data_IF_575309704327
#
_entry.id   IF_575309704327
#
_cell.length_a   1.000
_cell.length_b   1.000
_cell.length_c   1.000
_cell.angle_alpha   90.00
_cell.angle_beta   90.00
_cell.angle_gamma   90.00
#
_symmetry.space_group_name_H-M   'P 1'
#
loop_
_entity.id
_entity.type
_entity.pdbx_description
1 polymer ?
#
# COMPACT_ATOMS: atom_id res chain seq x y z
N UNK A 1 -25.85 -25.43 -3.62
CA UNK A 1 -27.07 -25.75 -3.03
C UNK A 1 -27.08 -26.83 -1.57
N UNK A 2 -27.58 -27.10 -0.94
CA UNK A 2 -28.08 -27.60 0.39
C UNK A 2 -29.30 -27.62 0.15
N UNK A 3 -29.69 -29.28 -0.12
CA UNK A 3 -30.71 -29.80 -0.46
C UNK A 3 -31.06 -31.16 0.68
N UNK A 4 -32.45 -31.34 1.64
CA UNK A 4 -32.48 -32.44 2.32
C UNK A 4 -34.01 -33.16 1.63
N UNK A 5 -33.21 -34.22 1.15
CA UNK A 5 -34.09 -35.16 0.24
C UNK A 5 -35.86 -35.74 1.01
N UNK A 6 -36.54 -36.05 0.59
CA UNK A 6 -37.54 -36.46 0.85
C UNK A 6 -38.07 -38.36 1.21
N UNK A 7 -36.79 -39.14 1.45
CA UNK A 7 -36.30 -40.01 1.73
C UNK A 7 -35.52 -39.92 3.09
N UNK A 8 -35.78 -40.75 3.87
CA UNK A 8 -34.62 -41.20 4.77
C UNK A 8 -34.74 -39.77 5.91
N UNK A 9 -34.56 -39.91 6.96
CA UNK A 9 -33.56 -38.79 8.04
C UNK A 9 -32.55 -37.54 7.64
N UNK A 10 -33.00 -36.84 6.95
CA UNK A 10 -31.93 -35.45 6.55
C UNK A 10 -31.85 -34.48 7.86
N UNK A 11 -31.01 -34.33 7.90
CA UNK A 11 -30.80 -32.66 9.39
C UNK A 11 -29.94 -31.95 9.16
N UNK A 12 -29.85 -30.19 9.01
CA UNK A 12 -29.10 -30.08 9.52
C UNK A 12 -28.24 -29.75 10.75
N UNK A 13 -27.39 -29.76 11.87
CA UNK A 13 -27.01 -29.91 12.61
C UNK A 13 -25.78 -28.87 12.86
N UNK A 14 -25.62 -27.83 13.75
CA UNK A 14 -24.88 -27.22 14.57
C UNK A 14 -23.96 -27.96 15.62
N UNK A 15 -22.58 -28.08 15.18
CA UNK A 15 -21.43 -28.22 16.50
C UNK A 15 -21.40 -26.78 17.04
N UNK A 16 -21.30 -26.75 18.33
CA UNK A 16 -20.78 -25.80 18.72
C UNK A 16 -19.48 -26.19 20.14
N UNK A 17 -18.15 -25.47 20.10
CA UNK A 17 -17.83 -25.71 21.12
C UNK A 17 -17.91 -24.80 22.27
N UNK A 18 -18.98 -23.68 22.56
CA UNK A 18 -19.14 -23.09 24.02
C UNK A 18 -20.49 -23.04 23.84
N UNK A 19 -21.45 -22.21 24.67
CA UNK A 19 -22.29 -21.49 24.61
C UNK A 19 -22.58 -19.98 24.12
N UNK A 20 -23.37 -20.01 23.89
CA UNK A 20 -23.47 -18.85 22.86
C UNK A 20 -23.06 -18.88 21.44
N UNK A 21 -24.33 -19.30 20.75
CA UNK A 21 -24.62 -19.08 19.28
C UNK A 21 -25.84 -18.75 18.87
N UNK A 22 -26.52 -17.96 18.09
CA UNK A 22 -27.60 -18.31 17.81
C UNK A 22 -27.78 -18.58 15.86
N UNK A 23 -28.67 -19.36 15.66
CA UNK A 23 -28.68 -19.67 14.07
C UNK A 23 -30.15 -19.72 13.35
N UNK A 24 -30.30 -18.99 12.17
CA UNK A 24 -31.92 -18.52 11.39
C UNK A 24 -31.14 -19.47 10.43
N UNK A 25 -32.18 -20.68 9.71
CA UNK A 25 -32.45 -21.13 8.87
C UNK A 25 -33.71 -20.89 8.10
N UNK A 26 -33.34 -20.56 6.39
CA UNK A 26 -34.43 -20.18 5.79
C UNK A 26 -34.56 -20.97 5.21
N UNK A 27 -35.71 -22.11 4.42
CA UNK A 27 -35.78 -23.28 3.39
C UNK A 27 -36.76 -22.37 2.69
N UNK A 28 -37.04 -23.75 1.83
CA UNK A 28 -38.12 -23.71 0.82
C UNK A 28 -38.61 -25.13 0.63
N UNK A 29 -39.75 -25.54 1.13
CA UNK A 29 -40.15 -26.93 0.70
C UNK A 29 -40.88 -27.28 -0.20
N UNK A 30 -40.73 -27.95 -1.04
CA UNK A 30 -41.24 -28.26 -2.59
C UNK A 30 -41.89 -29.97 -2.26
N UNK A 31 -43.16 -29.82 -2.67
CA UNK A 31 -43.75 -31.32 -3.02
C UNK A 31 -44.18 -30.92 -4.48
N UNK A 32 -45.22 -31.88 -5.36
CA UNK A 32 -45.31 -32.24 -6.20
C UNK A 32 -46.18 -31.03 -6.93
N UNK A 33 -46.99 -30.67 -6.05
CA UNK A 33 -47.88 -29.16 -6.47
C UNK A 33 -47.85 -27.88 -5.57
N UNK A 34 -47.04 -28.00 -4.54
CA UNK A 34 -46.79 -26.81 -3.33
C UNK A 34 -45.22 -26.56 -3.22
N UNK A 35 -44.96 -25.12 -3.32
CA UNK A 35 -43.84 -24.60 -2.96
C UNK A 35 -44.09 -23.73 -1.23
N UNK A 36 -43.15 -23.82 -0.46
CA UNK A 36 -43.65 -22.90 0.79
C UNK A 36 -42.64 -22.37 1.60
N UNK A 37 -42.58 -21.59 1.55
CA UNK A 37 -41.24 -21.00 2.41
C UNK A 37 -41.32 -21.08 4.02
N UNK A 38 -40.16 -21.89 4.61
CA UNK A 38 -40.27 -21.67 6.28
C UNK A 38 -38.90 -21.26 6.92
N UNK A 39 -38.68 -20.67 7.82
CA UNK A 39 -37.63 -20.28 8.87
C UNK A 39 -37.59 -20.78 10.16
N UNK A 40 -35.92 -21.75 10.26
CA UNK A 40 -35.88 -22.40 11.90
C UNK A 40 -35.30 -21.95 12.52
N UNK A 41 -35.02 -21.25 13.62
CA UNK A 41 -34.26 -20.88 14.76
C UNK A 41 -33.72 -21.39 16.08
N UNK A 42 -33.03 -21.24 16.24
CA UNK A 42 -32.13 -22.04 17.54
C UNK A 42 -30.96 -20.86 18.20
N UNK A 43 -31.36 -21.24 19.35
CA UNK A 43 -30.11 -20.17 20.35
C UNK A 43 -29.55 -21.64 21.02
N UNK A 44 -28.06 -21.37 20.74
CA UNK A 44 -27.04 -22.15 21.63
C UNK A 44 -26.71 -21.72 22.86
N UNK A 45 -27.21 -22.69 23.82
CA UNK A 45 -26.96 -22.22 25.47
C UNK A 45 -25.91 -22.96 26.16
N UNK A 46 -25.38 -24.07 25.39
CA UNK A 46 -24.25 -25.17 26.13
C UNK A 46 -23.42 -25.89 24.90
N UNK A 47 -22.59 -25.87 25.19
CA UNK A 47 -21.38 -26.52 23.44
C UNK A 47 -22.09 -27.86 23.56
N UNK A 48 -22.59 -28.07 22.58
CA UNK A 48 -23.57 -29.22 22.37
C UNK A 48 -23.69 -29.19 20.30
N UNK A 49 -24.16 -30.20 19.93
CA UNK A 49 -24.68 -30.68 18.60
C UNK A 49 -26.12 -30.47 18.96
N UNK A 50 -26.59 -29.48 18.17
CA UNK A 50 -27.99 -28.81 17.93
C UNK A 50 -28.32 -28.92 16.47
N UNK A 51 -30.25 -29.61 16.22
CA UNK A 51 -30.65 -29.71 15.22
C UNK A 51 -30.77 -28.22 14.94
N UNK A 52 -30.27 -27.33 13.70
CA UNK A 52 -30.46 -25.96 13.10
C UNK A 52 -31.56 -26.15 12.28
N UNK A 53 -31.85 -27.41 11.72
CA UNK A 53 -32.68 -27.54 10.03
C UNK A 53 -33.51 -29.12 10.72
N UNK A 54 -34.96 -29.40 10.97
CA UNK A 54 -35.04 -30.60 10.59
C UNK A 54 -35.54 -31.42 9.38
N UNK A 55 -35.58 -32.77 9.48
CA UNK A 55 -36.28 -33.45 8.69
C UNK A 55 -37.28 -32.92 7.98
N UNK A 56 -38.16 -32.91 6.53
CA UNK A 56 -38.59 -32.18 5.86
C UNK A 56 -39.75 -33.06 5.85
N UNK A 57 -40.77 -33.00 5.89
CA UNK A 57 -42.14 -33.67 5.90
C UNK A 57 -42.05 -34.54 4.94
N UNK A 58 -42.69 -35.73 5.06
CA UNK A 58 -42.40 -36.99 4.02
C UNK A 58 -43.00 -36.57 2.28
N UNK A 59 -42.72 -36.83 2.10
CA UNK A 59 -42.39 -36.73 0.00
C UNK A 59 -42.70 -35.03 0.12
N UNK A 60 -41.44 -34.39 0.71
CA UNK A 60 -41.29 -32.97 0.78
C UNK A 60 -40.31 -32.57 0.56
N UNK A 61 -39.25 -32.13 -0.42
CA UNK A 61 -37.94 -32.06 -0.47
C UNK A 61 -37.94 -30.79 -0.44
N UNK A 62 -36.65 -30.11 0.98
CA UNK A 62 -36.69 -28.99 1.33
C UNK A 62 -35.14 -28.81 0.79
N UNK A 63 -35.17 -27.18 0.36
CA UNK A 63 -33.61 -26.39 -0.51
C UNK A 63 -33.65 -25.67 0.70
N UNK A 64 -32.22 -25.41 1.44
CA UNK A 64 -31.84 -24.36 2.20
C UNK A 64 -31.63 -23.26 1.41
N UNK A 65 -32.00 -22.06 1.57
CA UNK A 65 -32.22 -20.68 0.92
C UNK A 65 -30.76 -20.19 1.98
N UNK A 66 -31.16 -20.00 3.00
CA UNK A 66 -30.19 -18.97 3.81
C UNK A 66 -29.62 -19.79 5.34
N UNK A 67 -28.71 -19.62 5.66
CA UNK A 67 -27.89 -20.00 6.87
C UNK A 67 -27.39 -18.55 7.53
N UNK A 68 -27.76 -18.42 8.65
CA UNK A 68 -27.13 -17.76 9.37
C UNK A 68 -26.64 -17.86 10.76
N UNK A 69 -25.19 -18.26 11.17
CA UNK A 69 -25.09 -18.16 12.80
C UNK A 69 -24.28 -17.23 13.50
N UNK A 70 -24.48 -16.68 14.14
CA UNK A 70 -24.42 -15.64 14.81
C UNK A 70 -23.37 -15.77 16.06
N UNK A 71 -22.18 -15.96 16.46
CA UNK A 71 -21.38 -16.09 17.32
C UNK A 71 -21.96 -14.91 18.70
N UNK A 72 -22.44 -15.42 19.80
CA UNK A 72 -22.76 -14.46 20.76
C UNK A 72 -22.43 -14.63 21.97
N UNK A 73 -21.07 -15.57 21.56
CA UNK A 73 -20.09 -15.88 23.11
C UNK A 73 -19.22 -14.51 23.21
N UNK A 74 -18.68 -14.44 24.32
CA UNK A 74 -17.73 -13.17 24.38
C UNK A 74 -16.02 -14.12 23.89
N UNK A 75 -15.85 -14.34 22.95
CA UNK A 75 -14.93 -14.90 22.54
C UNK A 75 -14.94 -15.37 21.28
N UNK A 76 -13.59 -16.26 21.10
CA UNK A 76 -13.58 -17.03 20.03
C UNK A 76 -14.22 -18.11 20.02
N UNK A 77 -15.26 -18.22 19.03
CA UNK A 77 -16.33 -19.82 18.95
C UNK A 77 -16.23 -20.23 17.62
N UNK A 78 -15.15 -21.33 18.24
CA UNK A 78 -15.52 -22.49 16.62
C UNK A 78 -17.06 -23.29 16.50
N UNK A 79 -17.56 -23.18 15.28
CA UNK A 79 -18.83 -24.02 15.35
C UNK A 79 -18.66 -24.47 13.62
N UNK A 80 -18.83 -25.42 13.69
CA UNK A 80 -19.26 -27.07 12.73
C UNK A 80 -20.93 -27.02 12.19
N UNK A 81 -20.49 -26.77 11.17
CA UNK A 81 -22.49 -27.08 10.50
C UNK A 81 -21.98 -28.63 9.58
N UNK A 82 -22.82 -29.19 9.97
CA UNK A 82 -22.71 -30.66 9.38
C UNK A 82 -24.35 -31.12 8.31
N UNK A 83 -24.39 -31.96 7.73
CA UNK A 83 -25.44 -32.88 7.43
C UNK A 83 -25.67 -34.29 7.93
N UNK A 84 -26.12 -34.40 9.22
CA UNK A 84 -27.03 -35.62 9.69
C UNK A 84 -27.49 -36.47 8.22
N UNK A 85 -27.41 -37.89 7.52
CA UNK A 85 -27.58 -38.37 6.91
C UNK A 85 -28.48 -39.18 7.69
N UNK A 86 -29.26 -39.80 7.85
CA UNK A 86 -29.54 -41.05 8.33
C UNK A 86 -28.81 -41.83 9.83
N UNK A 87 -28.50 -40.87 10.73
CA UNK A 87 -28.04 -40.81 11.82
C UNK A 87 -25.73 -41.24 11.46
N UNK A 88 -25.49 -40.79 10.22
CA UNK A 88 -24.20 -40.26 9.99
C UNK A 88 -23.99 -38.89 9.78
N UNK A 89 -23.14 -38.31 10.03
CA UNK A 89 -22.48 -36.43 10.02
C UNK A 89 -21.57 -36.62 9.08
N UNK A 90 -21.80 -35.77 7.91
CA UNK A 90 -20.93 -35.33 7.52
C UNK A 90 -20.86 -33.55 7.53
N UNK A 91 -19.80 -33.46 7.98
CA UNK A 91 -19.55 -31.98 8.05
C UNK A 91 -18.98 -30.81 6.80
N UNK A 92 -20.16 -30.06 6.87
CA UNK A 92 -20.01 -28.72 5.43
C UNK A 92 -18.93 -28.08 5.67
N UNK A 93 -18.61 -27.29 6.67
CA UNK A 93 -17.95 -26.24 7.08
C UNK A 93 -17.30 -26.07 8.50
N UNK A 94 -16.43 -25.82 8.83
CA UNK A 94 -15.81 -25.41 10.39
C UNK A 94 -15.44 -23.89 10.30
N UNK A 95 -15.70 -22.78 11.25
CA UNK A 95 -15.47 -21.40 11.32
C UNK A 95 -15.14 -21.15 13.21
N UNK A 96 -14.07 -20.53 12.74
CA UNK A 96 -13.99 -19.88 13.66
C UNK A 96 -14.22 -18.13 13.79
N UNK A 97 -15.26 -18.26 14.61
CA UNK A 97 -15.95 -16.25 14.97
C UNK A 97 -15.76 -16.08 15.86
N UNK A 98 -15.00 -14.88 15.63
CA UNK A 98 -14.59 -13.63 16.96
C UNK A 98 -16.21 -13.36 17.52
N UNK A 99 -16.49 -12.57 18.60
CA UNK A 99 -17.33 -12.00 19.40
C UNK A 99 -17.91 -10.94 18.26
N UNK A 100 -19.05 -11.37 18.07
CA UNK A 100 -20.43 -10.58 16.97
C UNK A 100 -19.79 -10.94 15.55
N UNK A 101 -19.14 -11.94 15.03
CA UNK A 101 -19.13 -12.57 13.69
C UNK A 101 -20.28 -13.42 13.28
N UNK A 102 -20.16 -13.76 11.83
CA UNK A 102 -21.40 -14.15 11.72
C UNK A 102 -21.02 -15.69 10.62
N UNK A 103 -21.09 -16.85 10.38
CA UNK A 103 -21.42 -17.84 9.29
C UNK A 103 -22.51 -17.54 8.55
N UNK A 104 -22.41 -17.27 7.48
CA UNK A 104 -23.52 -17.02 6.15
C UNK A 104 -23.32 -18.20 5.42
N UNK A 105 -24.46 -18.75 5.21
CA UNK A 105 -24.82 -19.08 3.95
C UNK A 105 -25.71 -18.50 2.67
N UNK A 106 -25.59 -19.10 1.20
CA UNK A 106 -26.78 -18.34 0.85
C UNK A 106 -26.74 -19.35 -0.56
N UNK A 107 -27.59 -19.66 -0.98
CA UNK A 107 -28.06 -20.85 -2.11
C UNK A 107 -26.66 -20.12 -3.56
N UNK A 108 -26.70 -18.73 -3.70
CA UNK A 108 -26.05 -18.27 -4.90
C UNK A 108 -24.34 -17.73 -4.23
N UNK A 109 -23.88 -17.83 -3.29
CA UNK A 109 -22.36 -17.17 -2.44
C UNK A 109 -22.04 -18.53 -1.89
N UNK A 110 -22.58 -19.38 -0.97
CA UNK A 110 -22.01 -20.42 -0.96
C UNK A 110 -21.78 -19.68 0.57
N UNK A 111 -21.06 -20.34 1.42
CA UNK A 111 -20.32 -19.88 2.59
C UNK A 111 -19.69 -19.21 2.63
N UNK A 112 -20.00 -18.09 3.65
CA UNK A 112 -18.73 -16.87 4.01
C UNK A 112 -18.97 -16.48 5.00
N UNK A 113 -17.75 -16.07 5.84
CA UNK A 113 -18.14 -15.52 7.30
C UNK A 113 -18.25 -13.78 7.24
N UNK A 114 -19.07 -13.52 7.60
CA UNK A 114 -19.33 -11.98 7.96
C UNK A 114 -18.56 -11.52 9.61
N UNK A 115 -17.60 -10.49 9.40
CA UNK A 115 -17.51 -9.88 10.16
C UNK A 115 -18.69 -8.69 10.93
N UNK A 116 -17.92 -8.40 12.29
CA UNK A 116 -19.15 -7.63 13.19
C UNK A 116 -19.83 -6.23 13.09
N UNK A 117 -19.26 -5.80 11.50
CA UNK A 117 -20.01 -5.04 10.58
C UNK A 117 -20.95 -5.57 9.54
N UNK A 118 -20.96 -7.11 9.03
CA UNK A 118 -21.74 -7.44 8.35
C UNK A 118 -20.54 -8.00 7.04
N UNK A 119 -19.10 -7.42 7.15
CA UNK A 119 -18.74 -7.27 5.96
C UNK A 119 -18.37 -8.39 5.47
N UNK A 120 -18.19 -9.02 4.32
CA UNK A 120 -17.53 -10.57 4.23
C UNK A 120 -16.43 -10.34 4.62
N UNK A 121 -15.51 -11.44 5.55
CA UNK A 121 -14.35 -11.53 5.78
C UNK A 121 -13.66 -12.25 5.34
N UNK A 122 -12.93 -11.22 4.28
CA UNK A 122 -12.17 -12.34 3.33
C UNK A 122 -10.82 -12.27 3.83
N UNK A 123 -10.18 -13.33 3.75
CA UNK A 123 -9.03 -13.99 4.32
C UNK A 123 -7.87 -13.28 3.49
N UNK A 124 -7.85 -13.03 2.17
CA UNK A 124 -7.35 -12.61 1.23
C UNK A 124 -6.81 -11.34 1.69
N UNK A 125 -7.49 -10.45 2.71
CA UNK A 125 -7.17 -8.91 2.91
C UNK A 125 -6.17 -8.90 4.24
N UNK A 126 -6.01 -10.20 4.56
CA UNK A 126 -5.18 -10.17 6.15
C UNK A 126 -3.81 -10.60 5.67
N UNK A 127 -3.38 -10.34 4.46
CA UNK A 127 -2.03 -11.06 4.30
C UNK A 127 -1.58 -10.86 2.89
N UNK A 128 -2.06 -9.82 2.21
CA UNK A 128 -1.91 -9.66 1.04
C UNK A 128 -0.53 -8.87 0.46
N UNK A 129 0.22 -9.72 -0.18
CA UNK A 129 1.59 -9.53 -1.21
C UNK A 129 1.35 -7.80 -1.83
N UNK A 130 2.40 -7.14 -1.69
CA UNK A 130 2.25 -5.58 -2.85
C UNK A 130 2.43 -5.98 -4.16
N UNK A 131 2.28 -7.44 -4.85
CA UNK A 131 2.16 -8.34 -5.93
C UNK A 131 0.79 -8.33 -6.00
N UNK A 132 0.04 -9.05 -4.92
CA UNK A 132 -1.39 -8.88 -4.99
C UNK A 132 -2.24 -7.76 -5.00
N UNK A 133 -1.41 -6.87 -4.48
CA UNK A 133 -2.49 -5.57 -4.56
C UNK A 133 -2.33 -4.91 -5.69
N UNK A 134 -1.00 -4.84 -6.37
CA UNK A 134 -0.85 -4.09 -7.80
C UNK A 134 -1.36 -5.12 -8.75
N UNK A 135 -2.17 -5.88 -8.36
CA UNK A 135 -3.07 -7.16 -9.55
C UNK A 135 -4.68 -6.51 -9.40
N UNK A 136 -4.89 -5.67 -8.65
CA UNK A 136 -6.58 -5.37 -7.82
C UNK A 136 -6.35 -3.82 -8.37
N UNK A 137 -5.40 -3.32 -8.74
CA UNK A 137 -5.38 -1.67 -9.12
C UNK A 137 -5.01 -1.54 -10.08
N UNK A 138 -5.53 -0.37 -11.05
CA UNK A 138 -5.34 -0.55 -12.40
C UNK A 138 -4.55 0.33 -12.94
N UNK A 139 -4.37 1.43 -12.10
CA UNK A 139 -3.97 3.02 -12.35
C UNK A 139 -2.40 3.30 -11.89
N UNK A 140 -1.88 2.06 -11.34
CA UNK A 140 -0.75 2.11 -10.57
C UNK A 140 0.82 2.54 -11.64
N UNK A 141 1.64 3.33 -11.40
CA UNK A 141 3.07 4.06 -11.66
C UNK A 141 3.82 3.31 -11.16
N UNK A 142 4.95 2.25 -11.38
CA UNK A 142 5.50 1.50 -11.07
C UNK A 142 5.47 0.11 -10.61
N UNK A 143 6.11 -0.49 -10.12
CA UNK A 143 5.81 -2.09 -9.59
C UNK A 143 7.09 -1.98 -8.33
N UNK A 144 7.20 -3.63 -7.93
CA UNK A 144 7.65 -3.83 -6.42
C UNK A 144 7.02 -3.73 -5.47
N UNK A 145 7.45 -3.39 -4.32
CA UNK A 145 7.38 -3.22 -2.44
C UNK A 145 6.52 -1.76 -2.57
N UNK A 146 5.15 -2.35 -1.68
CA UNK A 146 4.93 -1.05 -1.19
C UNK A 146 5.48 -0.02 -0.40
N UNK A 147 5.43 1.05 -0.40
CA UNK A 147 6.33 1.30 0.27
C UNK A 147 5.27 2.34 1.96
N UNK A 148 5.89 1.93 2.78
CA UNK A 148 4.88 2.40 4.12
C UNK A 148 5.96 2.54 5.48
N UNK A 149 7.39 2.26 4.98
CA UNK A 149 8.31 1.97 6.02
C UNK A 149 8.87 3.67 6.33
N UNK A 150 9.04 4.48 7.51
CA UNK A 150 9.75 5.23 7.71
C UNK A 150 11.09 5.82 7.20
N UNK A 151 11.58 6.46 6.15
CA UNK A 151 12.88 6.40 5.89
C UNK A 151 13.23 5.46 4.30
N UNK A 152 12.19 5.27 3.39
CA UNK A 152 12.27 4.39 2.51
C UNK A 152 13.73 4.76 1.67
N UNK A 153 14.17 3.86 1.12
CA UNK A 153 15.04 3.37 0.48
C UNK A 153 14.28 3.12 -1.00
N UNK A 154 14.71 3.43 -2.16
CA UNK A 154 14.04 3.57 -3.43
C UNK A 154 15.56 2.80 -4.34
N UNK A 155 14.90 1.97 -4.76
CA UNK A 155 15.89 1.17 -5.85
C UNK A 155 15.89 2.39 -7.09
N UNK A 156 16.89 2.78 -8.07
CA UNK A 156 16.54 3.36 -8.55
C UNK A 156 15.11 3.72 -9.29
N UNK A 157 15.10 4.59 -8.20
CA UNK A 157 13.54 5.99 -8.64
C UNK A 157 13.76 6.81 -9.87
N UNK A 158 13.15 6.85 -10.80
CA UNK A 158 12.81 7.84 -12.15
C UNK A 158 11.95 9.20 -10.89
N UNK A 159 13.11 10.17 -10.51
CA UNK A 159 12.21 11.09 -10.12
C UNK A 159 11.58 12.30 -11.26
N UNK A 160 11.59 12.11 -12.07
CA UNK A 160 11.84 13.40 -13.13
C UNK A 160 12.41 14.71 -12.81
N UNK A 161 11.55 15.48 -13.12
CA UNK A 161 11.63 17.24 -12.89
C UNK A 161 11.20 17.30 -11.75
N UNK A 162 11.61 17.68 -10.44
CA UNK A 162 11.04 18.12 -9.34
C UNK A 162 9.99 19.35 -9.32
N UNK A 163 9.08 19.74 -9.68
CA UNK A 163 7.90 20.87 -9.96
C UNK A 163 8.52 22.07 -8.39
N UNK A 164 8.62 21.27 -7.19
CA UNK A 164 9.14 21.68 -6.12
C UNK A 164 10.03 21.19 -5.14
N UNK A 165 10.73 21.63 -4.05
CA UNK A 165 11.27 20.47 -3.18
C UNK A 165 12.79 21.78 -2.72
N UNK A 166 13.46 20.95 -1.71
CA UNK A 166 14.48 21.45 -1.39
C UNK A 166 15.12 19.63 -1.34
N UNK A 167 16.10 19.63 -1.99
CA UNK A 167 16.74 18.66 -2.50
C UNK A 167 18.59 18.58 -1.88
N UNK A 168 18.80 18.23 -0.83
CA UNK A 168 20.33 18.67 0.06
C UNK A 168 21.03 17.62 0.02
N UNK A 169 21.20 16.39 -0.44
CA UNK A 169 21.42 15.69 -0.94
C UNK A 169 21.62 14.20 -1.80
N UNK A 170 21.55 15.22 -2.70
CA UNK A 170 21.81 14.54 -4.50
C UNK A 170 22.73 14.61 -4.64
N UNK A 171 23.47 13.55 -4.83
CA UNK A 171 24.98 12.87 -5.67
C UNK A 171 24.65 12.15 -6.75
N UNK A 172 25.89 12.98 -7.62
CA UNK A 172 26.13 12.55 -9.50
C UNK A 172 26.71 13.28 -10.08
N UNK A 173 26.67 12.67 -11.43
CA UNK A 173 27.47 13.49 -12.71
C UNK A 173 26.42 14.15 -12.56
N UNK A 174 25.53 14.92 -12.43
CA UNK A 174 24.48 15.43 -12.72
C UNK A 174 25.09 16.97 -13.90
N UNK A 175 24.38 17.07 -15.42
CA UNK A 175 24.26 18.17 -15.49
C UNK A 175 23.34 19.30 -14.80
N UNK A 176 23.50 19.72 -13.78
CA UNK A 176 22.55 20.57 -12.53
C UNK A 176 22.49 21.74 -13.31
N UNK A 177 21.55 21.85 -14.16
CA UNK A 177 21.15 23.37 -14.09
C UNK A 177 20.43 24.26 -13.14
N UNK A 178 21.74 24.92 -12.09
CA UNK A 178 21.81 25.62 -11.10
C UNK A 178 21.19 26.83 -11.38
N UNK A 179 19.97 27.41 -11.11
CA UNK A 179 19.17 28.93 -11.37
C UNK A 179 19.82 29.50 -10.01
N UNK A 180 20.87 29.60 -9.30
CA UNK A 180 21.03 30.38 -7.72
C UNK A 180 22.92 29.93 -7.66
N UNK A 181 22.94 29.94 -6.33
CA UNK A 181 24.01 30.37 -5.68
C UNK A 181 24.69 28.86 -5.47
N UNK A 182 25.94 28.85 -5.67
CA UNK A 182 26.40 27.22 -5.49
C UNK A 182 27.36 27.35 -4.18
N UNK A 183 27.30 26.76 -3.49
CA UNK A 183 28.28 26.67 -2.21
C UNK A 183 27.95 27.47 -0.89
N UNK A 184 26.43 27.83 -1.14
CA UNK A 184 27.11 28.91 -0.09
C UNK A 184 26.66 28.48 1.36
N UNK A 185 26.56 27.48 1.74
CA UNK A 185 26.80 27.34 3.24
C UNK A 185 27.40 26.46 4.07
N UNK A 186 28.27 25.30 2.55
CA UNK A 186 29.35 24.21 2.97
C UNK A 186 30.48 24.36 2.03
N UNK A 187 31.66 25.21 1.95
CA UNK A 187 32.29 25.23 0.80
C UNK A 187 33.42 24.33 0.40
N UNK A 188 33.24 23.29 -0.16
CA UNK A 188 33.71 22.79 -0.87
C UNK A 188 33.37 23.27 -2.44
N UNK A 189 34.50 24.42 -2.33
CA UNK A 189 34.65 25.19 -3.33
C UNK A 189 34.69 24.42 -4.72
N UNK A 190 33.72 24.97 -5.81
CA UNK A 190 33.32 24.21 -7.00
C UNK A 190 34.53 24.35 -7.89
N UNK A 191 34.92 22.92 -8.19
CA UNK A 191 35.72 22.75 -9.35
C UNK A 191 35.92 22.64 -10.69
N UNK A 192 35.81 23.86 -11.21
CA UNK A 192 35.32 24.22 -12.76
C UNK A 192 36.34 24.22 -13.43
N UNK A 193 36.28 23.77 -14.57
CA UNK A 193 37.44 23.07 -15.56
C UNK A 193 37.38 24.06 -16.78
N UNK A 194 35.93 24.49 -16.80
CA UNK A 194 35.68 25.92 -17.90
C UNK A 194 34.61 26.65 -16.76
N UNK A 195 34.54 28.01 -16.82
CA UNK A 195 33.32 29.00 -16.55
C UNK A 195 33.25 30.02 -18.08
N UNK A 196 32.42 29.80 -18.35
CA UNK A 196 31.56 30.88 -19.48
C UNK A 196 30.47 31.49 -18.61
N UNK A 197 30.67 33.27 -18.93
CA UNK A 197 29.31 34.26 -18.24
C UNK A 197 29.32 34.93 -19.40
N UNK A 198 28.15 35.18 -19.05
CA UNK A 198 27.46 36.69 -20.39
C UNK A 198 27.78 37.83 -19.41
N UNK A 199 27.77 37.89 -18.65
CA UNK A 199 27.97 39.42 -17.69
C UNK A 199 29.46 39.29 -17.16
N UNK A 200 29.32 40.08 -15.63
CA UNK A 200 30.16 40.30 -15.28
C UNK A 200 30.72 38.78 -14.44
N UNK A 201 32.12 38.68 -14.31
CA UNK A 201 32.93 37.67 -13.46
C UNK A 201 33.27 38.18 -12.13
N UNK A 202 33.19 38.03 -10.68
CA UNK A 202 33.59 38.71 -9.96
C UNK A 202 34.59 37.10 -9.38
N UNK A 203 36.15 37.87 -8.97
CA UNK A 203 36.31 36.36 -8.33
C UNK A 203 36.78 37.20 -6.79
N UNK A 204 36.61 35.94 -5.93
CA UNK A 204 36.70 36.59 -4.50
C UNK A 204 35.15 37.32 -3.82
N UNK A 205 35.43 37.53 -2.11
CA UNK A 205 34.23 38.76 -1.34
C UNK A 205 34.94 39.17 -1.20
N UNK A 206 36.01 40.26 -1.82
CA UNK A 206 36.87 41.61 -1.17
C UNK A 206 37.30 40.92 0.19
N UNK A 207 37.45 39.85 0.70
CA UNK A 207 38.45 39.73 1.98
C UNK A 207 39.87 40.27 1.61
N UNK A 208 40.56 40.89 1.94
CA UNK A 208 42.18 41.61 1.73
C UNK A 208 43.31 40.75 1.24
N UNK A 209 42.86 39.25 1.70
CA UNK A 209 43.76 38.22 2.14
C UNK A 209 43.29 37.41 0.49
N UNK A 210 42.39 37.79 -0.41
CA UNK A 210 42.41 36.90 -1.36
C UNK A 210 43.58 36.80 -2.38
N UNK A 211 43.92 36.05 -3.15
CA UNK A 211 45.24 35.46 -3.30
C UNK A 211 44.12 34.90 -5.17
N UNK A 212 43.80 35.52 -6.09
CA UNK A 212 43.53 34.78 -6.96
C UNK A 212 44.69 34.97 -8.64
N UNK A 213 45.38 33.55 -8.21
CA UNK A 213 46.27 33.66 -9.23
C UNK A 213 46.02 32.53 -10.89
N UNK A 214 45.66 33.23 -11.42
CA UNK A 214 45.82 32.41 -12.59
C UNK A 214 46.89 32.03 -13.92
N UNK A 215 47.16 30.56 -13.45
CA UNK A 215 48.44 29.89 -14.08
C UNK A 215 48.15 29.40 -15.44
N UNK A 216 49.55 29.31 -16.42
CA UNK A 216 49.62 29.65 -17.61
C UNK A 216 49.36 30.66 -18.79
N UNK A 217 49.40 30.37 -19.94
CA UNK A 217 49.11 31.81 -20.89
C UNK A 217 47.78 32.22 -20.73
N UNK A 218 47.57 33.46 -20.32
CA UNK A 218 46.37 34.08 -20.23
C UNK A 218 46.20 35.17 -21.21
N UNK A 219 44.73 34.97 -22.01
CA UNK A 219 44.55 36.13 -23.07
C UNK A 219 43.77 36.93 -22.35
N UNK A 220 43.33 37.77 -21.91
CA UNK A 220 42.65 39.05 -20.90
C UNK A 220 42.38 39.89 -22.80
N UNK A 221 40.99 39.71 -23.57
CA UNK A 221 40.36 40.50 -24.34
C UNK A 221 39.04 41.43 -23.62
N UNK A 222 40.07 42.70 -23.63
CA UNK A 222 38.78 44.10 -22.64
C UNK A 222 38.15 44.67 -24.24
N UNK A 223 36.90 44.04 -24.55
CA UNK A 223 36.28 44.72 -25.64
C UNK A 223 35.10 45.35 -24.45
N UNK A 224 35.96 46.94 -24.89
CA UNK A 224 34.72 47.83 -23.93
C UNK A 224 34.75 49.25 -24.68
N UNK A 225 33.62 49.31 -25.73
CA UNK A 225 32.99 50.40 -26.37
C UNK A 225 33.81 51.73 -26.23
N UNK A 226 34.18 52.12 -24.47
CA UNK A 226 34.82 53.33 -23.98
C UNK A 226 35.47 52.91 -22.73
N UNK A 227 36.82 51.80 -22.43
CA UNK A 227 37.44 51.58 -22.02
C UNK A 227 38.92 50.49 -22.28
N UNK A 228 40.05 50.98 -22.23
CA UNK A 228 41.15 49.80 -21.79
C UNK A 228 40.82 49.27 -20.70
N UNK A 229 41.93 48.02 -20.48
CA UNK A 229 41.94 47.12 -19.73
C UNK A 229 42.46 48.31 -18.47
N UNK A 230 41.60 48.64 -17.72
CA UNK A 230 41.91 49.17 -16.14
C UNK A 230 42.57 48.25 -15.12
N UNK A 231 43.49 48.44 -14.59
CA UNK A 231 44.02 48.29 -13.27
C UNK A 231 44.20 49.18 -12.21
N UNK A 232 43.21 48.72 -11.14
CA UNK A 232 43.32 49.65 -10.34
C UNK A 232 44.16 48.81 -8.91
N UNK A 233 44.87 49.52 -8.56
CA UNK A 233 46.19 48.98 -7.60
C UNK A 233 46.14 50.34 -6.18
N UNK A 234 45.03 49.02 -5.24
CA UNK A 234 45.35 50.05 -4.10
C UNK A 234 46.02 49.59 -2.88
N UNK A 235 47.13 50.50 -2.00
CA UNK A 235 47.76 50.25 -0.75
C UNK A 235 49.15 50.24 -1.01
N UNK A 236 50.27 51.07 -0.56
CA UNK A 236 51.15 51.29 -0.40
C UNK A 236 52.45 49.94 -0.48
N UNK A 237 53.17 50.27 -1.40
CA UNK A 237 54.47 49.61 -1.95
C UNK A 237 53.91 47.97 -2.97
N UNK A 238 52.82 48.41 -3.45
CA UNK A 238 52.01 47.14 -4.64
C UNK A 238 52.87 47.49 -6.19
N UNK A 239 53.52 46.60 -7.21
CA UNK A 239 53.91 47.40 -8.10
C UNK A 239 53.19 46.85 -9.57
N UNK A 240 52.61 47.43 -10.41
CA UNK A 240 52.03 46.73 -11.58
C UNK A 240 53.85 46.22 -12.32
N UNK A 241 54.02 44.64 -12.26
CA UNK A 241 54.76 44.34 -12.81
C UNK A 241 54.32 43.76 -15.17
N UNK A 242 54.50 44.39 -15.56
CA UNK A 242 55.27 44.32 -16.94
C UNK A 242 55.81 43.74 -17.64
N UNK A 243 56.11 42.10 -17.57
CA UNK A 243 57.26 42.00 -18.04
C UNK A 243 57.31 41.46 -19.67
N UNK A 244 58.05 42.37 -20.32
CA UNK A 244 58.23 42.12 -21.03
C UNK A 244 59.68 41.37 -21.84
N UNK A 245 59.52 40.27 -23.34
CA UNK A 245 60.63 40.12 -24.01
C UNK A 245 61.25 41.30 -24.15
N UNK A 246 62.78 41.59 -24.02
CA UNK A 246 63.40 42.53 -25.25
C UNK A 246 63.77 41.92 -26.35
N UNK A 247 62.84 41.97 -27.28
CA UNK A 247 63.24 41.70 -29.22
C UNK A 247 64.72 41.62 -29.15
N UNK A 248 65.48 41.61 -29.36
CA UNK A 248 67.00 41.50 -29.55
C UNK A 248 67.28 41.87 -31.13
#
# INVERSE_FOLDING_TARGET
>A
MIRLPNTGTYSLELITAQNGAQSVVSYSDATSSAYTGGTQVASITSATTTTICSTPAASTVRDVDQINIKNTFAGSHTVTVQVDANGTNYPLIVAALLTDESLNYTHGSGWQVKDANGNTKNSALTSMTSAQLAAILTDETGSGAAVFATGPTLVAPILGTPASGTVTNLTGTASININGTVGATTPAAGTFTTLTSTGNATLGDAEATDTHAIKGATTILANSASAALTITQTGAGNALVVGGLCES
#
